data_IF_790454579895
#
_entry.id   IF_790454579895
#
_cell.length_a   1.000
_cell.length_b   1.000
_cell.length_c   1.000
_cell.angle_alpha   90.00
_cell.angle_beta   90.00
_cell.angle_gamma   90.00
#
_symmetry.space_group_name_H-M   'P 1'
#
loop_
_entity.id
_entity.type
_entity.pdbx_description
1 polymer ?
#
# COMPACT_ATOMS: atom_id res chain seq x y z
N UNK A 1 -51.09 -25.58 -19.98
CA UNK A 1 -50.18 -25.16 -18.58
C UNK A 1 -48.56 -25.75 -19.40
N UNK A 2 -48.51 -24.82 -20.47
CA UNK A 2 -46.52 -24.82 -20.94
C UNK A 2 -46.34 -23.14 -21.73
N UNK A 3 -47.18 -21.85 -21.95
CA UNK A 3 -46.58 -20.93 -22.23
C UNK A 3 -46.14 -19.93 -21.21
N UNK A 4 -46.16 -20.12 -19.91
CA UNK A 4 -45.70 -19.24 -18.92
C UNK A 4 -44.59 -19.63 -18.42
N UNK A 5 -44.07 -20.75 -18.62
CA UNK A 5 -42.59 -20.85 -18.28
C UNK A 5 -41.46 -20.40 -19.27
N UNK A 6 -42.11 -20.51 -20.42
CA UNK A 6 -40.88 -20.10 -21.53
C UNK A 6 -40.85 -18.66 -21.26
N UNK A 7 -41.72 -17.90 -21.23
CA UNK A 7 -41.93 -16.18 -20.99
C UNK A 7 -40.75 -15.71 -19.89
N UNK A 8 -41.33 -16.82 -18.56
CA UNK A 8 -39.76 -16.40 -17.46
C UNK A 8 -38.80 -17.21 -17.88
N UNK A 9 -38.46 -17.49 -18.57
CA UNK A 9 -37.35 -18.26 -18.89
C UNK A 9 -36.36 -17.41 -19.92
N UNK A 10 -37.21 -16.74 -20.73
CA UNK A 10 -36.70 -15.81 -21.36
C UNK A 10 -36.31 -14.33 -20.88
N UNK A 11 -37.21 -13.78 -19.94
CA UNK A 11 -36.90 -12.70 -18.91
C UNK A 11 -35.74 -12.68 -18.15
N UNK A 12 -35.25 -14.69 -17.83
CA UNK A 12 -33.66 -14.76 -17.03
C UNK A 12 -32.78 -14.26 -18.02
N UNK A 13 -32.82 -14.42 -19.39
CA UNK A 13 -31.52 -14.61 -20.05
C UNK A 13 -31.40 -12.77 -20.69
N UNK A 14 -32.25 -11.89 -20.28
CA UNK A 14 -32.36 -10.52 -20.34
C UNK A 14 -31.82 -9.31 -19.07
N UNK A 15 -30.93 -10.58 -18.05
CA UNK A 15 -30.06 -9.81 -17.00
C UNK A 15 -28.94 -10.18 -18.45
N UNK A 16 -28.66 -9.00 -19.56
CA UNK A 16 -27.59 -8.73 -19.73
C UNK A 16 -27.06 -7.30 -18.97
N UNK A 17 -26.48 -8.27 -17.94
CA UNK A 17 -25.20 -7.07 -17.37
C UNK A 17 -24.90 -6.20 -18.29
N UNK A 18 -24.79 -4.76 -17.60
CA UNK A 18 -24.08 -3.43 -18.04
C UNK A 18 -22.71 -3.90 -18.55
N UNK A 19 -22.78 -3.64 -19.98
CA UNK A 19 -21.81 -3.85 -20.86
C UNK A 19 -20.45 -3.25 -19.95
N UNK A 20 -19.81 -4.04 -19.63
CA UNK A 20 -18.54 -4.20 -18.41
C UNK A 20 -17.37 -2.85 -19.67
N UNK A 21 -17.63 -1.94 -19.64
CA UNK A 21 -16.64 -1.08 -20.67
C UNK A 21 -15.49 -1.66 -20.70
N UNK A 22 -14.82 -1.95 -21.50
CA UNK A 22 -13.27 -2.36 -22.08
C UNK A 22 -12.44 -1.74 -21.72
N UNK A 23 -11.65 -1.91 -20.76
CA UNK A 23 -10.44 -1.31 -19.91
C UNK A 23 -9.26 -0.78 -20.92
N UNK A 24 -9.14 -0.70 -22.16
CA UNK A 24 -8.35 -0.63 -23.00
C UNK A 24 -8.87 0.46 -23.51
N UNK A 25 -10.61 0.95 -23.34
CA UNK A 25 -10.87 2.32 -23.54
C UNK A 25 -11.26 2.85 -22.59
N UNK A 26 -11.36 2.57 -21.15
CA UNK A 26 -11.93 2.91 -19.93
C UNK A 26 -11.18 2.75 -18.67
N UNK A 27 -9.85 3.23 -18.74
CA UNK A 27 -9.02 2.86 -17.91
C UNK A 27 -8.38 4.48 -17.36
N UNK A 28 -7.59 4.78 -16.09
CA UNK A 28 -6.80 6.22 -15.70
C UNK A 28 -5.74 5.35 -15.90
N UNK A 29 -4.66 6.89 -15.80
CA UNK A 29 -3.61 7.02 -15.40
C UNK A 29 -3.40 6.23 -14.07
N UNK A 30 -2.18 5.59 -13.98
CA UNK A 30 -1.91 5.47 -12.45
C UNK A 30 -1.10 6.19 -11.81
N UNK A 31 -1.41 7.61 -10.73
CA UNK A 31 -0.54 8.35 -10.24
C UNK A 31 1.05 8.35 -9.99
N UNK A 32 1.66 9.50 -9.76
CA UNK A 32 2.82 9.08 -9.41
C UNK A 32 3.72 8.40 -10.57
N UNK A 33 3.45 8.39 -11.78
CA UNK A 33 3.94 6.90 -12.54
C UNK A 33 4.90 7.31 -12.81
N UNK A 34 6.34 8.82 -12.82
CA UNK A 34 7.19 8.57 -13.08
C UNK A 34 8.25 8.12 -11.35
N UNK A 35 7.56 7.93 -10.59
CA UNK A 35 8.57 7.22 -9.22
C UNK A 35 8.24 5.95 -9.66
N UNK A 36 7.58 5.49 -10.59
CA UNK A 36 7.56 4.24 -10.18
C UNK A 36 8.72 3.02 -11.24
N UNK A 37 9.54 3.61 -11.78
CA UNK A 37 10.65 2.73 -12.22
C UNK A 37 11.78 2.12 -11.71
N UNK A 38 12.23 0.86 -11.76
CA UNK A 38 12.72 0.14 -11.14
C UNK A 38 14.15 0.64 -10.82
N UNK A 39 14.67 1.66 -11.49
CA UNK A 39 15.44 2.37 -11.29
C UNK A 39 15.47 3.80 -9.99
N UNK A 40 14.12 3.59 -10.18
CA UNK A 40 13.75 4.69 -9.41
C UNK A 40 14.11 4.53 -7.85
N UNK A 41 15.09 5.00 -7.07
CA UNK A 41 14.69 4.23 -5.37
C UNK A 41 15.03 5.37 -4.83
N UNK A 42 14.26 4.50 -3.58
CA UNK A 42 13.21 5.12 -2.17
C UNK A 42 14.23 5.98 -1.55
N UNK A 43 13.64 7.41 -1.79
CA UNK A 43 14.71 8.70 -1.25
C UNK A 43 14.07 9.26 0.15
N UNK A 44 13.12 9.57 -0.01
CA UNK A 44 12.27 9.90 1.36
C UNK A 44 11.29 9.21 1.46
N UNK A 45 11.21 8.73 3.15
CA UNK A 45 10.64 7.65 3.39
C UNK A 45 8.73 8.51 3.80
N UNK A 46 9.17 10.27 4.09
CA UNK A 46 7.65 10.78 4.24
C UNK A 46 7.35 11.46 2.94
N UNK A 47 8.07 10.79 1.81
CA UNK A 47 7.18 11.31 0.77
C UNK A 47 6.86 9.90 -0.48
N UNK A 48 7.58 9.06 0.31
CA UNK A 48 7.07 7.57 -0.67
C UNK A 48 6.21 7.41 -1.52
N UNK A 49 6.11 6.75 -2.51
CA UNK A 49 5.15 6.03 -3.33
C UNK A 49 4.32 5.56 -2.29
N UNK A 50 2.92 5.16 -2.30
CA UNK A 50 1.52 4.81 -1.22
C UNK A 50 0.53 4.61 -2.02
N UNK A 51 0.45 3.17 -1.83
CA UNK A 51 -0.62 2.48 -2.34
C UNK A 51 -1.50 2.24 -2.13
N UNK A 52 -1.45 2.61 -0.51
CA UNK A 52 -2.55 2.35 0.41
C UNK A 52 -3.71 3.41 0.49
N UNK A 53 -3.51 4.29 -0.45
CA UNK A 53 -4.57 5.32 -0.84
C UNK A 53 -5.19 5.13 -2.33
N UNK A 54 -4.60 3.91 -3.27
CA UNK A 54 -5.11 3.73 -4.38
C UNK A 54 -6.51 3.34 -5.01
N UNK A 55 -7.23 4.07 -5.25
CA UNK A 55 -8.57 3.64 -5.41
C UNK A 55 -8.22 2.03 -6.69
N UNK A 56 -9.63 1.15 -6.00
CA UNK A 56 -9.49 0.07 -7.11
C UNK A 56 -10.04 0.48 -8.63
N UNK A 57 -9.51 0.29 -9.54
CA UNK A 57 -9.85 0.15 -10.63
C UNK A 57 -8.66 -0.49 -11.85
N UNK A 58 -9.36 0.07 -13.33
CA UNK A 58 -8.24 -0.58 -14.35
C UNK A 58 -7.03 0.87 -14.68
N UNK A 59 -5.82 0.50 -14.56
CA UNK A 59 -4.60 1.62 -14.70
C UNK A 59 -3.50 1.15 -15.95
N UNK A 60 -3.45 2.37 -16.84
CA UNK A 60 -2.46 2.26 -17.91
C UNK A 60 -1.00 2.99 -16.94
N UNK A 61 0.12 2.58 -17.43
CA UNK A 61 1.22 3.46 -16.66
C UNK A 61 2.00 4.41 -17.87
N UNK A 62 1.96 5.72 -17.56
CA UNK A 62 2.69 6.31 -18.70
C UNK A 62 4.18 7.26 -18.34
N UNK A 63 5.75 6.27 -18.71
CA UNK A 63 6.49 7.04 -17.79
C UNK A 63 7.13 7.92 -19.54
N UNK A 64 7.43 9.21 -19.30
CA UNK A 64 7.96 10.13 -20.38
C UNK A 64 7.34 9.96 -21.64
N UNK A 65 5.40 9.85 -21.47
CA UNK A 65 4.82 9.84 -22.59
C UNK A 65 4.88 9.14 -23.28
N UNK A 66 5.60 7.61 -22.59
CA UNK A 66 5.74 6.27 -23.27
C UNK A 66 4.81 5.46 -22.19
N UNK A 67 3.89 4.53 -22.89
CA UNK A 67 3.54 3.58 -21.76
C UNK A 67 4.43 2.52 -21.76
N UNK A 68 4.61 1.93 -19.94
CA UNK A 68 5.29 1.18 -19.63
C UNK A 68 4.46 0.09 -18.72
N UNK A 69 5.15 -1.13 -18.47
CA UNK A 69 5.05 -2.19 -18.34
C UNK A 69 5.19 -2.61 -16.69
N UNK A 70 4.48 -3.31 -15.95
CA UNK A 70 4.81 -4.13 -15.08
C UNK A 70 6.49 -5.10 -14.88
N UNK A 71 7.32 -4.81 -13.86
CA UNK A 71 8.62 -5.63 -14.47
C UNK A 71 7.93 -6.67 -14.46
N UNK A 72 8.77 -7.93 -15.34
CA UNK A 72 8.53 -9.44 -15.22
C UNK A 72 9.86 -10.12 -13.98
N UNK A 73 10.69 -8.98 -13.61
CA UNK A 73 11.70 -9.52 -13.17
C UNK A 73 11.77 -8.79 -11.74
N UNK A 74 12.85 -10.02 -10.57
CA UNK A 74 12.44 -9.08 -9.62
C UNK A 74 13.24 -7.91 -9.52
N UNK A 75 12.56 -6.73 -8.94
CA UNK A 75 13.47 -5.27 -8.39
C UNK A 75 13.89 -5.55 -7.49
N UNK A 76 15.16 -5.33 -7.37
CA UNK A 76 15.90 -4.82 -5.78
C UNK A 76 15.21 -4.51 -4.61
N UNK A 77 15.68 -3.98 -3.57
CA UNK A 77 14.25 -4.14 -2.57
C UNK A 77 14.79 -2.14 -3.01
N UNK A 78 14.20 -1.13 -2.13
CA UNK A 78 13.72 0.12 -2.16
C UNK A 78 13.84 0.88 -3.03
N UNK A 79 13.30 0.12 -4.43
CA UNK A 79 13.06 0.59 -5.94
C UNK A 79 11.50 1.42 -6.62
N UNK A 80 11.19 1.75 -7.27
CA UNK A 80 10.37 2.07 -7.70
C UNK A 80 9.43 3.18 -6.54
N UNK A 81 10.44 3.51 -5.89
CA UNK A 81 10.39 4.68 -4.50
C UNK A 81 9.33 4.55 -3.76
N UNK A 82 9.77 3.06 -3.36
CA UNK A 82 8.63 2.52 -2.17
C UNK A 82 9.68 1.25 -1.16
N UNK A 83 9.40 0.84 -0.33
CA UNK A 83 10.24 -0.08 0.56
C UNK A 83 10.03 -1.48 0.03
N UNK A 84 9.11 -2.17 -0.63
CA UNK A 84 8.79 -3.04 -0.95
C UNK A 84 7.93 -3.53 -2.21
N UNK A 85 8.63 -3.00 -3.27
CA UNK A 85 7.92 -2.89 -4.76
C UNK A 85 6.86 -4.36 -4.92
N UNK A 86 6.12 -4.00 -5.45
CA UNK A 86 5.03 -5.31 -5.95
C UNK A 86 5.61 -4.85 -7.71
N UNK A 87 5.84 -6.19 -7.78
CA UNK A 87 6.28 -6.85 -9.34
C UNK A 87 5.62 -7.95 -10.14
N UNK A 88 5.36 -8.16 -11.23
CA UNK A 88 5.01 -8.96 -11.86
C UNK A 88 5.70 -10.40 -11.88
N UNK A 89 5.18 -11.51 -11.24
CA UNK A 89 5.33 -12.88 -11.05
C UNK A 89 5.28 -13.72 -11.98
N UNK A 90 6.20 -13.69 -13.29
CA UNK A 90 5.41 -14.54 -14.49
C UNK A 90 5.73 -13.26 -15.91
N UNK A 91 5.08 -13.52 -16.96
CA UNK A 91 4.93 -12.99 -18.14
C UNK A 91 3.48 -11.84 -18.44
N UNK A 92 3.51 -11.05 -18.86
CA UNK A 92 2.39 -9.99 -19.65
C UNK A 92 1.68 -10.53 -20.52
N UNK A 93 0.37 -11.02 -20.48
CA UNK A 93 -0.36 -11.56 -21.29
C UNK A 93 -0.27 -11.05 -22.92
N UNK A 94 -0.90 -12.46 -23.62
CA UNK A 94 -0.56 -11.96 -25.16
C UNK A 94 -2.10 -11.45 -25.66
N UNK A 95 -2.33 -10.86 -26.90
CA UNK A 95 -3.24 -9.70 -27.22
C UNK A 95 -4.23 -10.90 -27.62
N UNK A 96 -4.75 -12.25 -27.78
CA UNK A 96 -5.30 -13.19 -27.80
C UNK A 96 -6.15 -13.87 -26.20
N UNK A 97 -5.40 -13.49 -25.39
CA UNK A 97 -6.01 -13.90 -23.70
C UNK A 97 -7.22 -13.65 -23.50
N UNK A 98 -7.53 -11.93 -23.35
CA UNK A 98 -8.14 -10.89 -23.37
C UNK A 98 -7.95 -10.59 -21.37
N UNK A 99 -8.51 -10.72 -20.74
CA UNK A 99 -8.41 -10.54 -19.06
C UNK A 99 -7.73 -11.34 -18.44
N UNK A 100 -6.77 -11.61 -17.88
CA UNK A 100 -6.64 -12.97 -17.25
C UNK A 100 -6.27 -12.48 -16.11
N UNK A 101 -5.76 -13.30 -14.99
CA UNK A 101 -5.37 -12.84 -13.28
C UNK A 101 -3.99 -13.50 -13.60
N UNK A 102 -3.39 -12.55 -12.84
CA UNK A 102 -1.65 -13.14 -12.63
C UNK A 102 -1.43 -12.79 -11.31
N UNK A 103 -0.41 -13.61 -10.72
CA UNK A 103 0.64 -13.41 -9.40
C UNK A 103 1.21 -12.05 -9.36
N UNK A 104 1.42 -11.21 -8.71
CA UNK A 104 1.98 -10.20 -8.23
C UNK A 104 2.95 -10.50 -7.34
N UNK A 105 4.00 -10.22 -6.95
CA UNK A 105 5.38 -10.71 -6.07
C UNK A 105 5.54 -9.01 -5.17
N UNK A 106 5.26 -9.27 -3.46
CA UNK A 106 5.81 -7.78 -3.08
C UNK A 106 7.25 -8.29 -2.79
N UNK A 107 7.99 -8.05 -2.98
CA UNK A 107 9.62 -7.75 -3.23
C UNK A 107 9.85 -7.71 -1.26
N UNK A 108 10.73 -8.42 -0.75
CA UNK A 108 11.04 -8.63 0.32
C UNK A 108 12.12 -7.20 1.01
N UNK A 109 12.44 -7.24 2.12
CA UNK A 109 13.71 -6.08 2.23
C UNK A 109 14.89 -6.48 2.09
N UNK A 110 15.43 -8.21 2.66
CA UNK A 110 16.31 -8.57 2.84
C UNK A 110 16.52 -9.51 1.05
N UNK A 111 18.14 -9.47 1.21
CA UNK A 111 18.08 -9.81 -0.29
C UNK A 111 17.90 -11.46 -1.32
N UNK A 112 17.76 -12.01 -0.37
CA UNK A 112 16.93 -13.42 -0.44
C UNK A 112 15.42 -13.41 -0.31
N UNK A 113 14.92 -12.63 -0.53
CA UNK A 113 13.11 -12.47 -0.04
C UNK A 113 12.99 -12.16 -1.75
N UNK A 114 12.81 -12.18 -2.80
CA UNK A 114 12.45 -11.89 -4.15
C UNK A 114 11.01 -11.62 -4.24
N UNK A 115 10.36 -12.84 -3.61
CA UNK A 115 8.71 -12.68 -3.27
C UNK A 115 8.36 -13.15 -1.96
N UNK A 116 8.29 -12.67 -1.29
CA UNK A 116 8.26 -12.68 0.45
C UNK A 116 6.33 -12.59 0.23
N UNK A 117 5.62 -12.45 -0.42
CA UNK A 117 4.33 -12.78 -0.62
C UNK A 117 3.70 -12.68 -1.42
N UNK A 118 2.63 -12.97 -1.95
CA UNK A 118 1.79 -12.62 -3.88
C UNK A 118 0.48 -12.33 -3.16
N UNK A 119 0.04 -11.44 -4.52
CA UNK A 119 -1.35 -10.67 -4.54
C UNK A 119 -1.71 -11.03 -6.11
N UNK A 120 -3.06 -11.45 -6.48
CA UNK A 120 -3.57 -11.48 -7.52
C UNK A 120 -4.20 -10.29 -7.69
N UNK A 121 -3.54 -9.90 -9.41
CA UNK A 121 -4.10 -8.88 -10.43
C UNK A 121 -4.55 -9.57 -11.62
N UNK A 122 -5.83 -8.65 -12.23
CA UNK A 122 -5.88 -8.86 -13.44
C UNK A 122 -5.72 -7.91 -14.29
N UNK A 123 -5.14 -8.40 -15.49
CA UNK A 123 -4.94 -7.40 -16.49
C UNK A 123 -5.61 -8.08 -17.65
N UNK A 124 -4.79 -7.38 -19.63
CA UNK A 124 -5.11 -7.25 -20.24
C UNK A 124 -4.56 -6.74 -21.45
N UNK A 125 -3.56 -7.06 -22.59
CA UNK A 125 -2.71 -6.39 -23.22
C UNK A 125 -4.24 -5.84 -24.45
N UNK A 126 -3.67 -4.84 -24.47
CA UNK A 126 -4.60 -3.51 -25.92
C UNK A 126 -3.39 -3.37 -26.74
N UNK A 127 -3.14 -3.93 -27.06
CA UNK A 127 -2.02 -4.13 -28.60
C UNK A 127 -0.95 -3.14 -27.96
N UNK A 128 -1.08 -1.60 -27.80
CA UNK A 128 -0.07 -0.76 -27.44
C UNK A 128 0.53 -0.79 -26.05
N UNK A 129 -0.24 -1.29 -25.29
CA UNK A 129 0.28 -0.93 -23.71
C UNK A 129 -0.77 -1.85 -23.00
N UNK A 130 -0.56 -1.89 -22.09
CA UNK A 130 -1.32 -3.17 -20.67
C UNK A 130 -1.68 -2.36 -19.91
N UNK A 131 -2.96 -3.23 -19.70
CA UNK A 131 -4.32 -2.23 -18.40
C UNK A 131 -4.01 -3.26 -17.40
N UNK A 132 -3.95 -3.01 -16.01
CA UNK A 132 -3.52 -3.60 -14.87
C UNK A 132 -5.14 -3.28 -13.66
N UNK A 133 -5.77 -4.13 -13.36
CA UNK A 133 -6.85 -3.97 -12.24
C UNK A 133 -6.04 -4.04 -10.99
N UNK A 134 -5.77 -2.75 -10.73
CA UNK A 134 -5.20 -2.62 -9.50
C UNK A 134 -6.29 -2.21 -8.07
N UNK A 135 -5.11 -2.60 -7.10
CA UNK A 135 -6.44 -2.11 -5.88
C UNK A 135 -5.28 -1.45 -4.72
N UNK A 136 -6.21 -0.88 -3.54
CA UNK A 136 -5.00 -0.51 -2.61
C UNK A 136 -4.16 -1.55 -1.47
N UNK A 137 -3.30 -0.91 -1.61
CA UNK A 137 -2.50 -1.76 -0.59
C UNK A 137 -2.40 -2.28 0.58
N UNK A 138 -1.98 -2.86 2.06
CA UNK A 138 -1.97 -2.86 3.19
C UNK A 138 -1.53 -1.84 3.56
N UNK A 139 -0.41 -1.15 3.12
CA UNK A 139 0.16 -0.55 3.59
C UNK A 139 1.29 0.69 2.94
N UNK A 140 1.84 1.48 3.48
CA UNK A 140 2.37 2.63 2.78
C UNK A 140 3.81 1.78 2.20
N UNK A 141 4.37 1.20 2.91
CA UNK A 141 6.06 0.47 2.25
C UNK A 141 5.46 -0.32 1.13
N UNK A 142 4.53 -0.38 0.87
CA UNK A 142 4.17 -1.26 -0.84
C UNK A 142 3.53 -0.27 -1.54
N UNK A 143 3.88 -0.67 -2.78
CA UNK A 143 3.80 -0.06 -4.35
C UNK A 143 3.92 -0.58 -5.60
N UNK A 144 3.00 -0.49 -6.42
CA UNK A 144 3.08 -1.35 -7.94
C UNK A 144 4.43 -0.42 -8.74
N UNK A 145 5.21 -1.07 -8.76
CA UNK A 145 6.48 -1.24 -10.35
C UNK A 145 5.52 -0.74 -11.42
N UNK A 146 6.40 -0.13 -12.04
CA UNK A 146 6.64 -0.12 -13.68
C UNK A 146 7.49 0.11 -14.36
N UNK A 147 8.09 0.05 -15.36
CA UNK A 147 8.70 0.27 -16.36
C UNK A 147 10.18 0.43 -15.37
N UNK A 148 11.68 0.51 -16.08
CA UNK A 148 12.72 0.81 -15.60
C UNK A 148 13.34 2.20 -15.24
N UNK A 149 13.04 3.47 -15.66
CA UNK A 149 13.23 4.79 -15.81
C UNK A 149 14.21 4.65 -14.16
N UNK A 150 14.81 5.55 -14.23
CA UNK A 150 15.11 6.71 -13.00
C UNK A 150 14.17 7.49 -12.47
N UNK A 151 14.39 8.01 -11.30
CA UNK A 151 13.59 9.00 -10.37
C UNK A 151 13.59 10.72 -11.46
N UNK A 152 12.65 11.22 -11.44
CA UNK A 152 13.23 12.49 -12.19
C UNK A 152 13.68 13.70 -11.50
N UNK A 153 14.91 14.39 -11.93
CA UNK A 153 15.79 14.74 -11.34
C UNK A 153 15.79 15.81 -10.38
N UNK A 154 14.23 16.41 -10.55
CA UNK A 154 13.62 17.72 -9.18
C UNK A 154 13.37 16.58 -7.84
N UNK A 155 13.34 15.42 -7.55
CA UNK A 155 13.92 14.13 -6.74
C UNK A 155 14.78 14.50 -5.95
N UNK A 156 16.04 15.14 -6.41
CA UNK A 156 17.29 15.29 -6.20
C UNK A 156 17.72 16.40 -6.13
N UNK A 157 16.91 17.59 -6.09
CA UNK A 157 17.58 18.66 -6.12
C UNK A 157 17.83 19.74 -4.87
N UNK A 158 17.57 18.96 -3.78
CA UNK A 158 17.86 19.15 -2.61
C UNK A 158 18.91 19.32 -1.63
N UNK A 159 20.21 18.13 -2.44
CA UNK A 159 20.62 17.56 -1.66
C UNK A 159 22.04 17.46 -2.08
N UNK A 160 22.60 17.83 -3.33
CA UNK A 160 23.79 17.38 -4.13
C UNK A 160 25.15 18.31 -3.18
N UNK A 161 25.52 17.59 -2.34
CA UNK A 161 26.86 17.64 -1.72
C UNK A 161 27.71 17.10 -2.63
N UNK A 162 28.06 17.62 -3.80
CA UNK A 162 29.01 17.23 -4.78
C UNK A 162 30.56 17.43 -3.43
N UNK A 163 31.15 16.45 -3.12
CA UNK A 163 32.66 16.79 -3.06
C UNK A 163 33.48 17.01 -4.19
N UNK A 164 34.50 17.94 -3.85
CA UNK A 164 35.24 18.61 -4.85
C UNK A 164 35.78 17.44 -5.31
N UNK A 165 35.14 17.21 -6.73
CA UNK A 165 36.82 15.76 -7.12
C UNK A 165 37.99 16.82 -7.35
N UNK A 166 39.09 16.82 -6.18
CA UNK A 166 40.37 17.37 -5.90
C UNK A 166 41.23 16.09 -6.13
N UNK A 167 41.56 15.86 -7.33
CA UNK A 167 42.38 15.02 -7.84
C UNK A 167 44.02 15.42 -7.55
N UNK A 168 44.21 15.11 -5.50
CA UNK A 168 45.48 15.56 -5.45
C UNK A 168 45.80 14.76 -4.55
N UNK A 169 46.45 14.52 -3.72
CA UNK A 169 46.90 13.65 -2.60
C UNK A 169 47.04 15.12 -1.46
N UNK A 170 45.88 15.53 -1.44
CA UNK A 170 45.45 16.34 -0.38
C UNK A 170 45.37 16.09 0.96
N UNK A 171 45.92 15.85 2.26
CA UNK A 171 45.59 15.49 3.52
C UNK A 171 44.32 15.51 3.69
N UNK A 172 44.12 14.82 4.06
CA UNK A 172 41.61 14.56 3.74
C UNK A 172 41.62 15.31 5.58
N UNK A 173 42.36 15.39 6.64
CA UNK A 173 42.39 16.15 7.72
C UNK A 173 42.30 17.91 7.33
N UNK A 174 42.74 17.88 5.96
CA UNK A 174 42.60 19.48 5.49
C UNK A 174 41.64 19.80 4.53
N UNK A 175 41.03 18.74 3.53
CA UNK A 175 40.51 18.86 2.34
C UNK A 175 39.03 18.36 2.56
N UNK A 176 38.58 17.42 4.00
CA UNK A 176 37.33 16.72 3.83
C UNK A 176 36.25 17.93 3.84
N UNK A 177 35.04 17.85 3.54
CA UNK A 177 33.35 18.54 2.84
C UNK A 177 33.18 18.25 4.08
N UNK A 178 32.56 19.32 4.87
CA UNK A 178 31.71 18.77 6.23
C UNK A 178 30.49 17.94 5.45
N UNK A 179 29.97 17.07 6.76
CA UNK A 179 29.24 16.67 6.20
C UNK A 179 27.84 16.86 6.37
N UNK A 180 27.21 16.85 5.36
CA UNK A 180 25.43 17.03 5.58
C UNK A 180 24.54 17.00 7.11
N UNK A 181 24.12 18.07 7.40
CA UNK A 181 22.69 17.54 8.80
C UNK A 181 24.34 17.06 10.08
N UNK A 182 25.18 16.99 10.07
CA UNK A 182 25.89 16.48 11.21
C UNK A 182 25.69 16.89 12.54
N UNK A 183 24.75 17.74 12.86
CA UNK A 183 24.38 17.94 14.36
C UNK A 183 23.02 16.96 14.41
N UNK A 184 22.64 16.17 13.14
CA UNK A 184 21.23 15.97 13.65
C UNK A 184 22.02 14.12 13.43
N UNK A 185 23.15 13.92 13.10
CA UNK A 185 23.32 12.45 13.32
C UNK A 185 24.15 11.75 14.71
N UNK A 186 23.87 12.43 15.66
CA UNK A 186 24.14 11.88 17.01
C UNK A 186 23.27 10.64 17.53
N UNK A 187 24.44 10.31 18.17
CA UNK A 187 23.73 8.62 18.87
C UNK A 187 22.69 8.88 19.46
N UNK A 188 22.50 10.04 20.54
CA UNK A 188 21.17 10.59 20.94
C UNK A 188 19.90 11.38 20.25
N UNK A 189 20.56 11.66 19.10
CA UNK A 189 19.27 11.77 18.00
C UNK A 189 18.47 10.86 17.68
N UNK A 190 17.26 11.04 17.88
CA UNK A 190 15.92 9.50 17.49
C UNK A 190 15.85 10.10 16.20
N UNK A 191 15.56 9.27 15.72
CA UNK A 191 14.80 9.05 14.24
C UNK A 191 13.62 10.58 14.27
N UNK A 192 12.72 10.34 15.24
CA UNK A 192 11.11 11.17 15.49
C UNK A 192 11.32 12.24 15.45
N UNK A 193 12.80 13.16 15.91
CA UNK A 193 13.20 14.35 16.12
C UNK A 193 13.73 14.95 14.96
N UNK A 194 14.06 14.36 13.86
CA UNK A 194 14.32 15.00 12.54
C UNK A 194 13.67 15.13 12.11
N UNK A 195 12.24 14.88 11.77
CA UNK A 195 11.05 14.94 10.86
C UNK A 195 11.31 14.35 9.67
N UNK A 196 12.63 13.84 8.97
CA UNK A 196 12.37 13.41 7.98
C UNK A 196 14.10 12.82 8.16
N UNK A 197 14.09 11.62 7.94
CA UNK A 197 15.28 10.61 8.53
C UNK A 197 16.18 11.18 7.31
N UNK A 198 17.55 11.00 8.06
CA UNK A 198 19.06 11.32 7.12
C UNK A 198 18.87 10.25 6.67
N UNK A 199 18.94 10.26 4.53
CA UNK A 199 19.62 9.47 3.98
C UNK A 199 20.62 9.69 2.98
N UNK A 200 21.96 8.44 3.37
CA UNK A 200 23.02 9.11 2.50
C UNK A 200 23.20 8.30 1.24
N UNK A 201 22.41 8.02 0.56
CA UNK A 201 22.42 7.28 -0.45
C UNK A 201 22.92 8.25 -1.68
N UNK A 202 22.45 9.72 -1.52
CA UNK A 202 23.46 10.57 -2.25
C UNK A 202 24.48 11.22 -1.95
N UNK A 203 25.49 10.55 -0.77
CA UNK A 203 26.79 10.76 -0.13
C UNK A 203 27.63 10.24 -1.41
N UNK A 204 27.97 10.82 -1.98
CA UNK A 204 29.32 10.31 -3.24
C UNK A 204 30.81 9.92 -2.44
N UNK A 205 31.25 9.14 -2.63
CA UNK A 205 32.56 8.42 -2.61
C UNK A 205 33.62 9.67 -2.48
N UNK A 206 34.20 10.23 -0.64
CA UNK A 206 35.14 10.67 -0.15
C UNK A 206 35.66 11.08 0.88
N UNK A 207 35.93 12.21 1.05
CA UNK A 207 36.36 12.83 2.40
C UNK A 207 35.53 13.49 2.94
N UNK A 208 35.12 13.49 4.45
CA UNK A 208 34.43 14.05 5.02
C UNK A 208 34.26 14.59 6.64
N UNK A 209 34.36 15.17 7.14
CA UNK A 209 34.55 16.07 8.26
C UNK A 209 33.31 16.04 9.20
N UNK A 210 33.19 15.46 10.30
CA UNK A 210 32.05 15.71 11.06
C UNK A 210 32.21 16.90 12.40
N UNK A 211 31.45 17.98 12.29
CA UNK A 211 31.62 18.65 13.56
C UNK A 211 30.01 18.40 14.66
N UNK A 212 29.45 18.65 15.26
CA UNK A 212 28.66 18.84 15.99
C UNK A 212 28.57 19.62 17.03
N UNK A 213 27.99 21.22 17.31
CA UNK A 213 28.08 22.01 18.40
C UNK A 213 29.90 22.44 18.07
N UNK A 214 30.69 22.27 16.86
CA UNK A 214 31.61 23.39 16.59
C UNK A 214 32.99 22.58 16.80
N UNK A 215 32.33 21.15 17.79
CA UNK A 215 33.23 20.10 18.02
C UNK A 215 33.59 19.02 17.24
N UNK A 216 34.80 18.56 16.85
CA UNK A 216 34.99 17.26 16.03
C UNK A 216 34.32 15.82 16.53
N UNK A 217 34.00 14.92 16.04
CA UNK A 217 33.12 14.04 16.87
C UNK A 217 33.65 12.77 15.70
N UNK A 218 33.85 11.94 16.47
CA UNK A 218 34.05 10.46 15.48
C UNK A 218 32.77 9.70 15.66
N UNK A 219 33.29 8.66 14.12
CA UNK A 219 31.96 7.69 14.14
C UNK A 219 31.96 6.69 15.67
N UNK A 220 30.69 6.47 16.07
CA UNK A 220 31.11 5.56 16.98
C UNK A 220 31.68 4.18 16.81
N UNK A 221 32.09 3.52 17.59
CA UNK A 221 33.11 1.99 17.80
C UNK A 221 32.67 1.02 18.30
N UNK A 222 31.37 1.45 18.90
CA UNK A 222 30.38 -0.04 19.74
C UNK A 222 28.88 0.26 19.18
N UNK A 223 27.94 -0.59 19.10
CA UNK A 223 26.80 -0.66 18.46
C UNK A 223 26.38 -0.05 19.81
N UNK A 224 25.16 0.52 18.22
CA UNK A 224 24.44 2.10 18.50
C UNK A 224 22.91 1.16 18.26
N UNK A 225 22.09 2.25 19.24
CA UNK A 225 20.64 1.91 19.09
C UNK A 225 20.13 2.40 17.61
N UNK A 226 19.03 1.34 17.13
CA UNK A 226 17.89 1.37 16.01
C UNK A 226 17.13 2.57 16.06
N UNK A 227 17.02 3.60 15.20
CA UNK A 227 16.20 4.45 15.05
C UNK A 227 17.43 5.95 15.49
N UNK A 228 18.63 5.75 16.04
CA UNK A 228 19.46 6.22 16.37
C UNK A 228 20.51 6.90 14.90
N UNK A 229 21.21 8.53 15.72
CA UNK A 229 22.03 8.89 14.12
C UNK A 229 21.20 9.65 13.40
N UNK A 230 19.79 10.02 13.86
CA UNK A 230 18.99 10.71 12.30
C UNK A 230 18.16 9.98 11.49
N UNK A 231 18.58 8.58 11.65
CA UNK A 231 17.98 7.12 10.72
C UNK A 231 17.36 6.21 11.46
N UNK A 232 16.81 5.49 10.62
CA UNK A 232 16.26 4.43 11.40
C UNK A 232 17.00 3.26 11.55
N UNK A 233 18.67 3.14 10.27
CA UNK A 233 19.24 1.93 9.96
C UNK A 233 20.59 2.94 10.78
N UNK A 234 21.01 3.13 11.69
CA UNK A 234 22.32 3.20 12.40
C UNK A 234 23.27 2.55 11.38
N UNK A 235 24.62 3.15 10.79
CA UNK A 235 25.63 2.89 10.93
C UNK A 235 27.02 3.30 11.88
N UNK A 236 27.94 2.41 12.14
CA UNK A 236 28.82 2.49 12.97
C UNK A 236 30.35 1.71 13.08
N UNK A 237 31.04 1.83 13.05
CA UNK A 237 32.70 1.03 13.13
C UNK A 237 32.65 -0.25 13.62
N UNK A 238 32.77 -0.79 12.48
CA UNK A 238 32.59 -2.30 13.80
C UNK A 238 33.99 -2.71 14.06
N UNK A 239 33.25 -2.49 15.88
CA UNK A 239 34.33 -2.97 16.51
C UNK A 239 34.92 -4.49 16.83
N UNK A 240 35.26 -4.70 18.19
CA UNK A 240 34.97 -5.95 18.73
C UNK A 240 33.64 -6.91 19.50
N UNK A 241 32.76 -5.55 19.34
CA UNK A 241 31.72 -5.36 20.34
C UNK A 241 30.43 -5.83 19.42
N UNK A 242 29.86 -7.31 19.38
CA UNK A 242 28.86 -7.57 18.44
C UNK A 242 27.72 -6.76 19.09
N UNK A 243 26.39 -6.15 17.81
CA UNK A 243 25.10 -5.66 18.46
C UNK A 243 24.19 -6.82 18.92
N UNK A 244 23.81 -7.10 19.95
CA UNK A 244 22.49 -7.78 20.20
C UNK A 244 21.46 -7.07 20.41
N UNK A 245 20.54 -7.49 18.66
CA UNK A 245 19.44 -6.67 18.77
C UNK A 245 18.53 -7.56 19.80
N UNK A 246 17.53 -7.15 20.66
CA UNK A 246 16.68 -7.79 21.94
C UNK A 246 15.78 -8.41 20.37
N UNK A 247 15.48 -9.51 19.89
CA UNK A 247 14.49 -10.30 19.71
C UNK A 247 12.83 -9.70 20.09
N UNK A 248 12.36 -8.71 19.27
CA UNK A 248 11.22 -8.16 19.81
C UNK A 248 10.15 -9.61 19.21
N UNK A 249 10.20 -10.70 20.20
CA UNK A 249 8.95 -11.74 20.10
C UNK A 249 7.71 -10.67 19.87
N UNK A 250 7.50 -10.11 19.11
CA UNK A 250 5.82 -9.65 18.76
C UNK A 250 5.16 -11.17 19.12
N UNK A 251 4.64 -11.36 19.61
CA UNK A 251 3.57 -12.42 20.29
C UNK A 251 2.38 -11.96 19.63
N UNK A 252 2.24 -13.22 18.11
CA UNK A 252 0.95 -13.28 17.52
C UNK A 252 0.13 -13.66 18.36
N UNK A 253 -0.43 -13.21 19.01
CA UNK A 253 -2.35 -13.31 19.43
C UNK A 253 -3.24 -12.91 18.60
N UNK A 254 -2.81 -13.37 17.33
CA UNK A 254 -3.66 -14.00 16.06
C UNK A 254 -4.00 -14.82 16.54
N UNK A 255 -4.05 -15.76 17.05
CA UNK A 255 -4.21 -17.35 17.19
C UNK A 255 -5.88 -17.11 18.70
N UNK A 256 -6.05 -15.94 19.32
CA UNK A 256 -6.90 -16.13 19.88
C UNK A 256 -7.88 -15.14 19.73
N UNK A 257 -7.76 -14.37 18.28
CA UNK A 257 -9.24 -13.91 17.88
C UNK A 257 -10.02 -14.50 17.16
N UNK A 258 -9.20 -15.86 16.70
CA UNK A 258 -10.27 -16.36 15.99
C UNK A 258 -11.18 -17.26 16.35
N UNK A 259 -10.96 -17.67 17.84
CA UNK A 259 -11.94 -18.24 19.07
C UNK A 259 -12.94 -17.32 19.06
N UNK A 260 -13.03 -16.13 19.38
CA UNK A 260 -14.20 -15.05 19.98
C UNK A 260 -14.60 -14.55 18.67
N UNK A 261 -14.33 -14.82 17.22
CA UNK A 261 -15.04 -14.85 16.40
C UNK A 261 -16.39 -15.87 16.05
N UNK A 262 -15.58 -17.11 15.76
CA UNK A 262 -16.37 -18.33 15.95
C UNK A 262 -17.26 -18.21 16.78
N UNK A 263 -17.62 -18.17 18.28
CA UNK A 263 -17.82 -18.01 19.68
C UNK A 263 -19.21 -17.00 19.15
N UNK A 264 -18.72 -16.02 19.26
CA UNK A 264 -19.98 -14.73 18.67
C UNK A 264 -20.60 -15.16 17.78
N UNK A 265 -20.26 -15.69 16.46
CA UNK A 265 -21.25 -16.26 15.40
C UNK A 265 -22.34 -17.41 15.69
N UNK A 266 -21.95 -17.86 16.13
CA UNK A 266 -22.66 -19.11 16.54
C UNK A 266 -23.89 -18.86 17.37
N UNK A 267 -23.18 -17.54 18.52
CA UNK A 267 -24.56 -17.02 19.42
C UNK A 267 -25.17 -16.05 18.69
N UNK A 268 -24.78 -15.27 17.94
CA UNK A 268 -25.64 -14.70 16.88
C UNK A 268 -26.73 -15.62 16.30
N UNK A 269 -26.11 -16.21 15.25
CA UNK A 269 -26.74 -17.39 14.79
C UNK A 269 -27.97 -18.16 15.25
N UNK A 270 -27.96 -18.47 16.61
CA UNK A 270 -28.67 -19.03 17.58
C UNK A 270 -29.91 -17.82 18.08
N UNK A 271 -29.52 -16.94 18.01
CA UNK A 271 -30.11 -16.28 19.06
C UNK A 271 -31.46 -15.44 17.66
N UNK A 272 -30.56 -15.22 16.27
CA UNK A 272 -31.45 -15.24 14.80
C UNK A 272 -32.09 -16.49 14.70
N UNK A 273 -32.36 -17.81 15.18
CA UNK A 273 -33.37 -18.86 15.06
C UNK A 273 -34.46 -18.38 16.23
N UNK A 274 -33.87 -18.48 17.46
CA UNK A 274 -34.85 -18.12 18.22
C UNK A 274 -36.02 -17.00 18.08
N UNK A 275 -35.15 -16.14 17.89
CA UNK A 275 -36.24 -14.70 16.97
C UNK A 275 -37.39 -15.54 16.16
N UNK A 276 -36.25 -15.91 15.02
CA UNK A 276 -37.53 -16.78 13.98
C UNK A 276 -38.35 -17.85 14.51
N UNK A 277 -38.04 -18.46 15.06
CA UNK A 277 -38.90 -19.57 16.08
C UNK A 277 -39.96 -18.80 16.84
N UNK A 278 -39.68 -17.60 17.54
CA UNK A 278 -40.64 -16.84 18.44
C UNK A 278 -41.69 -16.33 16.96
N UNK A 279 -41.07 -15.58 16.03
CA UNK A 279 -42.16 -14.99 15.07
C UNK A 279 -42.99 -15.81 14.43
N UNK A 280 -41.75 -17.39 14.03
CA UNK A 280 -43.14 -18.64 13.70
C UNK A 280 -44.16 -18.63 14.45
N UNK A 281 -43.98 -18.90 15.85
CA UNK A 281 -45.10 -19.19 16.78
C UNK A 281 -45.66 -18.00 16.83
N UNK A 282 -45.90 -16.78 17.07
CA UNK A 282 -46.26 -15.48 16.70
C UNK A 282 -47.10 -15.70 15.59
N UNK A 283 -46.42 -16.16 14.55
CA UNK A 283 -47.73 -16.24 13.08
C UNK A 283 -48.36 -17.04 13.31
N UNK A 284 -47.80 -18.69 13.95
CA UNK A 284 -48.99 -19.45 13.80
C UNK A 284 -50.14 -19.10 15.02
N UNK A 285 -50.32 -18.23 16.31
CA UNK A 285 -50.54 -18.17 17.02
C UNK A 285 -51.79 -16.68 16.81
N UNK A 286 -51.69 -16.04 15.68
CA UNK A 286 -52.47 -15.02 15.02
C UNK A 286 -53.15 -15.93 13.49
N UNK A 287 -52.56 -16.58 13.22
CA UNK A 287 -53.02 -17.13 12.36
C UNK A 287 -54.48 -18.66 12.32
N UNK A 288 -54.13 -18.67 13.88
CA UNK A 288 -55.52 -19.58 14.53
C UNK A 288 -56.41 -19.21 15.54
N UNK A 289 -56.25 -18.07 15.54
CA UNK A 289 -57.66 -17.46 15.96
C UNK A 289 -57.97 -16.21 14.83
N UNK A 290 -59.09 -16.60 14.56
CA UNK A 290 -60.03 -15.60 13.64
C UNK A 290 -60.24 -14.44 14.83
N UNK A 291 -59.76 -13.65 14.27
CA UNK A 291 -60.18 -11.62 14.62
C UNK A 291 -61.45 -11.51 13.99
N UNK A 292 -62.65 -11.91 14.21
CA UNK A 292 -63.98 -10.83 13.97
C UNK A 292 -62.79 -9.05 13.74
N UNK A 293 -63.07 -8.68 13.07
CA UNK A 293 -63.08 -6.80 13.20
C UNK A 293 -64.26 -6.69 12.43
N UNK A 294 -64.99 -6.28 13.33
CA UNK A 294 -66.07 -5.17 12.78
C UNK A 294 -65.89 -3.72 12.38
N UNK A 295 -66.69 -3.57 11.65
CA UNK A 295 -66.45 -2.42 10.30
C UNK A 295 -66.99 -1.29 11.30
N UNK A 296 -65.97 -0.41 11.96
CA UNK A 296 -66.16 1.46 12.36
C UNK A 296 -65.62 2.10 11.38
N UNK A 297 -65.98 2.34 10.61
CA UNK A 297 -65.38 4.04 9.61
C UNK A 297 -64.45 5.15 10.72
N UNK A 298 -63.55 5.58 10.42
CA UNK A 298 -63.59 7.03 10.83
C UNK A 298 -62.42 7.54 10.55
N UNK A 299 -62.11 8.34 9.43
CA UNK A 299 -61.15 9.81 9.51
C UNK A 299 -59.89 9.72 9.06
N UNK A 300 -59.72 10.03 7.83
CA UNK A 300 -58.24 10.78 7.25
C UNK A 300 -57.98 11.99 8.27
N UNK A 301 -56.82 11.84 8.62
CA UNK A 301 -56.02 12.72 8.58
C UNK A 301 -54.64 12.84 8.42
N UNK A 302 -54.13 13.78 7.52
CA UNK A 302 -53.05 14.22 6.76
C UNK A 302 -51.81 14.60 7.73
N UNK A 303 -50.68 14.27 7.70
CA UNK A 303 -49.18 14.73 8.77
C UNK A 303 -48.50 14.91 7.71
N UNK A 304 -48.51 16.41 7.79
CA UNK A 304 -47.45 17.18 7.62
C UNK A 304 -45.87 16.73 7.87
N UNK A 305 -44.94 16.59 6.87
CA UNK A 305 -43.69 16.42 7.25
C UNK A 305 -42.60 17.38 8.03
N UNK A 306 -42.23 17.68 9.12
CA UNK A 306 -41.34 18.42 9.43
C UNK A 306 -39.27 18.26 8.95
N UNK A 307 -39.16 19.38 8.33
CA UNK A 307 -37.42 19.20 7.79
C UNK A 307 -36.53 18.89 9.73
N UNK A 308 -35.50 18.38 9.24
CA UNK A 308 -34.04 17.86 10.41
C UNK A 308 -33.68 18.73 10.56
N UNK A 309 -32.80 18.83 11.96
CA UNK A 309 -31.90 20.47 12.05
C UNK A 309 -30.63 20.26 11.79
N UNK A 310 -30.01 20.84 11.50
CA UNK A 310 -28.82 21.17 11.14
C UNK A 310 -27.61 20.80 12.30
N UNK A 311 -26.24 20.91 11.59
CA UNK A 311 -25.39 20.05 11.93
C UNK A 311 -24.49 21.18 12.51
N UNK A 312 -23.83 20.92 13.80
CA UNK A 312 -22.88 22.06 14.73
C UNK A 312 -21.81 21.70 13.79
N UNK A 313 -21.00 23.01 13.46
CA UNK A 313 -19.28 22.53 13.33
C UNK A 313 -18.62 22.64 14.57
#
# INVERSE_FOLDING_TARGET
MKVQYVKLLLLVLLNKGASEKDPCSNHKLLPKAEYRGKQCLLYDVGSATCDRGLDSGWYAVKQNNKYVEMPTSCPPPFSCDTAAPIWLNGSNPNSTEGIVERQLCVRGIYDDECCKSTVSAKMKNCGAFYVYYLAYTDTCDYAYCFGNDKCPATAYTNYTMTPSTVLSPSDPCRSAVPLYKAGLRGTYCPVYDVGKPICDRLLSVGWYSVKVNGKNVDMPNACINAGTCGTSASIWLDGNEKCIFPKVEVSDNSSKMTGIYAGIGVVIFLLVLIILLLTIKFWNRCNGRGLKVENEKIGQRNFTASPPPPYKE
#
